data_IF_393454288744
#
_entry.id   IF_393454288744
#
_cell.length_a   1.000
_cell.length_b   1.000
_cell.length_c   1.000
_cell.angle_alpha   90.00
_cell.angle_beta   90.00
_cell.angle_gamma   90.00
#
_symmetry.space_group_name_H-M   'P 1'
#
loop_
_entity.id
_entity.type
_entity.pdbx_description
1 polymer ?
#
# COMPACT_ATOMS: atom_id res chain seq x y z
N UNK A 1 -2.34 -9.02 -7.16
CA UNK A 1 -3.56 -9.12 -7.06
C UNK A 1 -4.58 -7.55 -7.25
N UNK A 2 -6.06 -7.97 -7.59
CA UNK A 2 -6.94 -6.99 -7.10
C UNK A 2 -7.38 -6.58 -5.92
N UNK A 3 -7.96 -5.17 -5.26
CA UNK A 3 -8.41 -4.60 -4.33
C UNK A 3 -9.60 -5.58 -3.49
N UNK A 4 -10.45 -6.39 -4.82
CA UNK A 4 -11.57 -6.52 -4.03
C UNK A 4 -11.75 -7.90 -5.61
N UNK A 5 -12.44 -8.80 -5.01
CA UNK A 5 -13.18 -9.90 -6.48
C UNK A 5 -14.42 -10.21 -6.38
N UNK A 6 -15.50 -9.54 -7.75
CA UNK A 6 -16.41 -9.01 -8.02
C UNK A 6 -17.02 -8.53 -7.31
N UNK A 7 -17.08 -7.31 -6.39
CA UNK A 7 -17.19 -6.25 -5.70
C UNK A 7 -17.16 -6.81 -4.64
N UNK A 8 -17.20 -7.95 -3.94
CA UNK A 8 -16.51 -8.48 -2.14
C UNK A 8 -15.26 -7.71 -1.87
N UNK A 9 -15.12 -7.78 -0.85
CA UNK A 9 -14.26 -7.21 0.11
C UNK A 9 -13.10 -8.47 0.20
N UNK A 10 -11.58 -8.72 0.25
CA UNK A 10 -10.55 -9.81 -0.07
C UNK A 10 -11.23 -10.25 1.10
N UNK A 11 -11.04 -9.65 2.18
CA UNK A 11 -11.54 -10.42 3.64
C UNK A 11 -12.75 -11.13 3.44
N UNK A 12 -14.14 -11.21 2.73
CA UNK A 12 -14.81 -11.74 2.61
C UNK A 12 -15.21 -12.53 1.63
N UNK A 13 -14.15 -12.59 0.45
CA UNK A 13 -14.33 -13.46 -0.91
C UNK A 13 -13.95 -14.59 -0.41
N UNK A 14 -13.55 -15.57 0.86
CA UNK A 14 -13.27 -17.14 0.84
C UNK A 14 -11.84 -17.03 0.87
N UNK A 15 -10.90 -15.88 0.72
CA UNK A 15 -9.34 -16.38 0.17
C UNK A 15 -8.84 -16.30 1.66
N UNK A 16 -9.22 -16.60 2.78
CA UNK A 16 -8.47 -17.43 3.67
C UNK A 16 -7.55 -18.11 3.86
N UNK A 17 -7.44 -19.26 3.00
CA UNK A 17 -6.55 -20.27 2.95
C UNK A 17 -5.29 -20.10 1.87
N UNK A 18 -5.62 -18.50 1.16
CA UNK A 18 -5.16 -18.01 0.20
C UNK A 18 -4.21 -17.33 1.22
N UNK A 19 -4.44 -16.24 1.87
CA UNK A 19 -3.88 -15.40 2.53
C UNK A 19 -2.59 -16.45 3.64
N UNK A 20 -3.34 -17.37 4.35
CA UNK A 20 -2.43 -18.25 5.12
C UNK A 20 -1.32 -19.05 3.70
N UNK A 21 -1.45 -19.40 3.04
CA UNK A 21 -0.68 -20.17 2.32
C UNK A 21 0.80 -19.09 1.48
N UNK A 22 -0.29 -18.01 1.18
CA UNK A 22 1.17 -16.75 0.85
C UNK A 22 1.71 -16.49 2.07
N UNK A 23 1.39 -16.29 3.24
CA UNK A 23 2.29 -16.00 4.41
C UNK A 23 3.51 -17.43 4.78
N UNK A 24 2.66 -18.80 4.67
CA UNK A 24 3.68 -19.82 4.38
C UNK A 24 4.74 -19.73 3.68
N UNK A 25 4.15 -19.48 2.83
CA UNK A 25 5.19 -19.06 1.40
C UNK A 25 6.17 -18.32 1.41
N UNK A 26 6.41 -17.20 2.70
CA UNK A 26 7.22 -15.90 2.55
C UNK A 26 6.66 -14.76 1.10
N UNK A 27 5.65 -14.87 0.70
CA UNK A 27 5.46 -13.87 -0.62
C UNK A 27 5.15 -12.73 -0.28
N UNK A 28 5.40 -11.84 -1.40
CA UNK A 28 4.71 -10.63 -1.57
C UNK A 28 3.86 -10.88 -2.23
N UNK A 29 2.73 -10.07 -1.34
CA UNK A 29 1.72 -9.54 -2.17
C UNK A 29 1.96 -8.15 -2.47
N UNK A 30 1.63 -8.25 -4.11
CA UNK A 30 1.19 -6.60 -4.75
C UNK A 30 0.14 -6.44 -5.48
N UNK A 31 -0.45 -5.25 -4.79
CA UNK A 31 -2.33 -5.14 -4.52
C UNK A 31 -2.39 -3.77 -5.54
N UNK A 32 -3.50 -4.08 -6.64
CA UNK A 32 -3.53 -2.81 -7.09
C UNK A 32 -5.27 -2.66 -7.60
N UNK A 33 -5.61 -1.58 -7.71
CA UNK A 33 -6.85 -1.52 -8.18
C UNK A 33 -6.84 -2.30 -9.80
N UNK A 34 -8.35 -2.64 -10.20
CA UNK A 34 -8.67 -3.42 -11.44
C UNK A 34 -9.94 -2.06 -11.19
N UNK A 35 -9.84 -1.13 -11.40
CA UNK A 35 -11.28 -0.09 -11.80
C UNK A 35 -11.92 0.20 -10.41
N UNK A 36 -13.43 0.65 -10.21
CA UNK A 36 -13.93 0.88 -9.15
C UNK A 36 -15.10 0.33 -9.27
N UNK A 37 -15.74 -0.05 -8.13
CA UNK A 37 -17.15 -0.39 -7.67
C UNK A 37 -18.06 0.48 -7.57
N UNK A 38 -18.01 2.13 -7.10
CA UNK A 38 -18.84 2.91 -7.24
C UNK A 38 -18.59 3.82 -8.40
N UNK A 39 -18.85 2.83 -9.71
CA UNK A 39 -19.12 3.09 -10.98
C UNK A 39 -19.70 4.49 -11.29
N UNK A 40 -20.83 4.71 -10.77
CA UNK A 40 -22.44 5.54 -11.40
C UNK A 40 -21.41 7.23 -11.42
N UNK A 41 -20.98 7.44 -10.11
CA UNK A 41 -20.13 8.84 -9.70
C UNK A 41 -19.04 9.01 -10.70
N UNK A 42 -18.50 7.96 -11.08
CA UNK A 42 -16.85 7.98 -11.29
C UNK A 42 -16.95 8.16 -13.10
N UNK A 43 -17.93 8.46 -13.98
CA UNK A 43 -18.04 8.58 -15.05
C UNK A 43 -17.18 9.68 -15.58
N UNK A 44 -17.12 10.70 -15.15
CA UNK A 44 -16.47 11.95 -16.08
C UNK A 44 -14.72 12.01 -15.14
N UNK A 45 -14.46 13.15 -16.45
CA UNK A 45 -12.91 13.60 -15.86
C UNK A 45 -11.74 12.24 -15.56
N UNK A 46 -12.34 11.24 -16.45
CA UNK A 46 -10.98 10.37 -15.39
C UNK A 46 -10.84 9.68 -14.22
N UNK A 47 -12.18 10.04 -13.57
CA UNK A 47 -13.11 9.79 -12.29
C UNK A 47 -12.25 8.15 -11.62
N UNK A 48 -12.60 7.39 -12.53
CA UNK A 48 -12.20 6.05 -12.10
C UNK A 48 -10.67 5.64 -11.55
N UNK A 49 -9.83 6.21 -12.52
CA UNK A 49 -8.56 6.62 -12.03
C UNK A 49 -8.23 7.29 -11.15
N UNK A 50 -8.24 8.40 -11.09
CA UNK A 50 -8.41 9.30 -10.37
C UNK A 50 -8.65 9.59 -8.34
N UNK A 51 -9.86 9.47 -9.03
CA UNK A 51 -10.32 8.84 -7.32
C UNK A 51 -10.65 7.61 -7.47
N UNK A 52 -11.13 6.75 -8.20
CA UNK A 52 -11.34 5.15 -7.87
C UNK A 52 -10.32 4.54 -7.76
N UNK A 53 -9.43 4.72 -8.14
CA UNK A 53 -8.42 3.97 -7.46
C UNK A 53 -7.79 3.65 -6.46
N UNK A 54 -7.67 5.24 -6.11
CA UNK A 54 -7.44 5.53 -4.79
C UNK A 54 -8.12 5.04 -3.80
N UNK A 55 -9.36 4.89 -3.98
CA UNK A 55 -10.79 4.51 -3.22
C UNK A 55 -10.46 3.04 -3.28
N UNK A 56 -10.79 2.28 -4.19
CA UNK A 56 -10.39 1.29 -3.60
C UNK A 56 -9.08 0.21 -3.30
N UNK A 57 -7.90 1.33 -3.03
CA UNK A 57 -6.93 0.96 -2.25
C UNK A 57 -7.35 0.69 -1.08
N UNK A 58 -7.70 1.93 -0.73
CA UNK A 58 -8.21 2.55 0.76
C UNK A 58 -9.25 1.68 1.40
N UNK A 59 -10.18 0.99 0.61
CA UNK A 59 -11.08 0.82 1.23
C UNK A 59 -10.58 -1.01 1.09
N UNK A 60 -9.74 -1.72 0.81
CA UNK A 60 -8.95 -2.96 0.45
C UNK A 60 -7.78 -2.74 2.10
N UNK A 61 -7.31 -1.35 1.96
CA UNK A 61 -5.97 -1.61 3.18
C UNK A 61 -7.09 -1.57 4.25
N UNK A 62 -8.20 -0.79 4.49
CA UNK A 62 -9.68 -0.99 5.44
C UNK A 62 -9.91 -2.22 6.41
N UNK A 63 -10.05 -2.99 5.24
CA UNK A 63 -10.73 -4.12 5.44
C UNK A 63 -9.68 -5.22 5.70
N UNK A 64 -8.19 -5.16 5.47
CA UNK A 64 -7.76 -5.96 5.68
C UNK A 64 -7.04 -5.39 7.27
N UNK A 65 -6.96 -4.29 8.02
CA UNK A 65 -7.24 -3.90 8.84
C UNK A 65 -8.08 -4.37 10.11
N UNK A 66 -9.41 -3.48 9.69
CA UNK A 66 -10.54 -3.74 10.54
C UNK A 66 -11.24 -5.08 10.56
N UNK A 67 -11.23 -5.81 9.85
CA UNK A 67 -11.38 -7.67 9.98
C UNK A 67 -10.55 -8.35 10.26
N UNK A 68 -9.14 -7.73 10.71
CA UNK A 68 -8.20 -8.28 12.18
C UNK A 68 -7.25 -9.78 10.82
N UNK A 69 -7.32 -9.11 9.17
CA UNK A 69 -5.96 -10.03 9.03
C UNK A 69 -4.79 -9.78 9.01
N UNK A 70 -4.61 -8.58 8.89
CA UNK A 70 -3.03 -8.41 9.48
C UNK A 70 -2.42 -8.51 11.20
N UNK A 71 -3.84 -8.70 11.73
CA UNK A 71 -3.82 -9.77 13.13
C UNK A 71 -3.61 -10.72 12.64
N UNK A 72 -4.33 -11.97 11.81
CA UNK A 72 -4.46 -13.33 11.78
C UNK A 72 -3.17 -13.61 11.29
N UNK A 73 -2.60 -12.96 10.12
CA UNK A 73 -1.45 -13.16 9.45
C UNK A 73 -0.75 -12.36 9.60
N UNK A 74 0.31 -11.96 10.68
CA UNK A 74 1.14 -11.17 11.44
C UNK A 74 2.71 -11.28 10.17
N UNK A 75 2.83 -12.05 9.48
CA UNK A 75 4.24 -12.20 8.80
C UNK A 75 3.75 -12.05 7.30
N UNK A 76 2.40 -12.03 6.74
CA UNK A 76 2.44 -11.16 5.56
C UNK A 76 2.56 -9.91 4.98
N UNK A 77 3.41 -10.22 3.90
CA UNK A 77 3.91 -9.18 3.10
C UNK A 77 2.78 -8.50 2.12
N UNK A 78 2.67 -7.25 2.24
CA UNK A 78 1.91 -6.91 1.08
C UNK A 78 1.92 -4.88 0.85
N UNK A 79 2.62 -5.25 -0.15
CA UNK A 79 2.99 -3.93 -1.24
C UNK A 79 1.48 -3.47 -1.78
N UNK A 80 0.75 -2.11 -1.60
CA UNK A 80 0.17 -1.34 -2.51
C UNK A 80 0.30 -0.08 -3.29
N UNK A 81 -0.11 -0.60 -4.19
CA UNK A 81 0.01 0.49 -5.43
C UNK A 81 -0.23 1.89 -5.66
N UNK A 82 0.37 3.13 -5.74
CA UNK A 82 0.01 4.73 -5.91
C UNK A 82 -0.48 4.92 -4.22
N UNK A 83 1.23 4.87 -4.22
CA UNK A 83 1.27 5.12 -2.19
C UNK A 83 -0.09 4.51 -1.32
N UNK A 84 -0.40 3.38 -1.64
CA UNK A 84 -1.63 3.11 -0.90
C UNK A 84 -2.98 3.82 -0.63
N UNK A 85 -3.43 4.51 -1.39
CA UNK A 85 -4.15 5.25 -1.91
C UNK A 85 -4.07 6.35 -0.94
N UNK A 86 -5.76 6.63 0.13
CA UNK A 86 -5.67 7.39 0.64
C UNK A 86 -5.17 7.53 2.29
N UNK A 87 -5.74 6.13 2.81
CA UNK A 87 -5.10 5.80 4.06
C UNK A 87 -3.53 6.26 4.49
N UNK A 88 -2.97 6.07 3.91
CA UNK A 88 -1.56 6.57 4.70
C UNK A 88 -1.30 7.73 4.26
N UNK A 89 -2.14 8.82 4.06
CA UNK A 89 -1.61 9.69 4.38
C UNK A 89 -3.20 10.77 5.05
N UNK A 90 -3.78 9.68 5.53
CA UNK A 90 -4.99 9.98 6.69
C UNK A 90 -5.11 9.18 7.94
N UNK A 91 -4.11 8.48 7.88
CA UNK A 91 -4.09 7.39 9.10
C UNK A 91 -4.64 8.16 10.55
N UNK A 92 -4.11 9.22 11.00
CA UNK A 92 -4.86 10.43 12.05
C UNK A 92 -6.54 9.80 12.31
N UNK A 93 -6.96 9.77 11.23
CA UNK A 93 -8.63 9.82 10.83
C UNK A 93 -9.43 8.16 11.54
N UNK A 94 -8.30 7.17 10.72
CA UNK A 94 -8.47 6.05 11.44
C UNK A 94 -8.24 5.83 13.24
N UNK A 95 -7.51 6.25 13.52
CA UNK A 95 -7.13 6.28 15.22
C UNK A 95 -8.10 7.21 16.08
N UNK A 96 -7.80 7.73 15.64
CA UNK A 96 -8.97 9.04 16.30
C UNK A 96 -10.31 8.70 16.98
N UNK A 97 -10.80 7.44 16.78
CA UNK A 97 -12.39 6.77 16.57
C UNK A 97 -11.94 5.98 17.61
N UNK A 98 -10.70 4.98 17.26
CA UNK A 98 -10.32 3.80 17.52
C UNK A 98 -10.77 3.48 19.43
N UNK A 99 -10.59 4.24 20.13
CA UNK A 99 -10.71 4.45 21.59
C UNK A 99 -11.92 4.18 22.03
N UNK A 100 -13.05 5.01 21.66
CA UNK A 100 -14.22 5.42 21.53
C UNK A 100 -15.33 4.52 21.03
N UNK A 101 -14.87 4.17 19.59
CA UNK A 101 -15.99 3.22 19.01
C UNK A 101 -15.47 1.99 19.06
N UNK A 102 -16.63 1.26 19.60
CA UNK A 102 -16.63 -0.29 19.35
C UNK A 102 -16.60 -0.91 17.60
N UNK A 103 -17.08 -0.62 16.92
CA UNK A 103 -17.13 -0.64 15.40
C UNK A 103 -16.15 -0.04 14.65
N UNK A 104 -15.14 0.45 15.52
CA UNK A 104 -13.62 0.78 14.85
C UNK A 104 -13.16 -0.01 15.83
N UNK A 105 -13.04 -0.10 17.30
CA UNK A 105 -12.24 -1.15 17.74
C UNK A 105 -12.36 -2.36 17.71
N UNK A 106 -13.85 -3.46 17.40
CA UNK A 106 -13.55 -4.18 17.42
C UNK A 106 -12.82 -5.05 18.44
N UNK A 107 -11.84 -5.98 17.80
CA UNK A 107 -11.39 -7.46 18.32
C UNK A 107 -9.79 -6.88 18.05
N UNK A 108 -9.83 -5.86 17.35
CA UNK A 108 -8.54 -5.21 17.53
C UNK A 108 -7.37 -4.68 18.37
N UNK A 109 -6.49 -5.91 19.04
CA UNK A 109 -5.65 -5.21 20.09
C UNK A 109 -4.90 -3.85 19.81
N UNK A 110 -4.52 -3.56 19.05
CA UNK A 110 -3.74 -2.50 18.61
C UNK A 110 -4.53 -1.37 17.43
N UNK A 111 -3.97 0.13 17.49
CA UNK A 111 -4.96 1.09 16.75
C UNK A 111 -4.40 0.88 15.41
N UNK A 112 -5.44 1.22 14.43
CA UNK A 112 -5.33 1.33 13.21
C UNK A 112 -4.05 1.09 12.32
N UNK A 113 -3.31 2.16 12.81
CA UNK A 113 -1.85 2.89 12.34
C UNK A 113 -0.91 1.78 12.88
N UNK A 114 -0.95 0.95 14.12
CA UNK A 114 0.07 0.06 13.87
C UNK A 114 0.10 -1.29 12.97
N UNK A 115 -1.10 -1.53 12.49
CA UNK A 115 -1.26 -2.31 10.79
C UNK A 115 -1.14 -1.93 10.09
N UNK A 116 -1.26 -0.61 9.67
CA UNK A 116 -0.82 -0.02 8.46
C UNK A 116 0.76 0.17 8.37
N UNK A 117 1.69 0.17 9.66
CA UNK A 117 3.18 -0.09 9.57
C UNK A 117 3.64 -1.03 9.09
N UNK A 118 2.77 -1.87 9.05
CA UNK A 118 3.22 -3.31 8.49
C UNK A 118 2.98 -3.54 7.24
N UNK A 119 2.18 -2.80 6.09
CA UNK A 119 2.25 -2.43 4.77
C UNK A 119 3.57 -1.57 4.01
N UNK A 120 3.83 -2.03 2.87
CA UNK A 120 4.51 -1.60 1.79
C UNK A 120 3.59 -0.51 1.11
N UNK A 121 4.37 0.57 0.32
CA UNK A 121 4.05 1.25 -0.77
C UNK A 121 4.56 1.23 -1.64
N UNK A 122 4.25 2.01 -2.99
CA UNK A 122 4.99 1.78 -4.19
C UNK A 122 5.38 3.56 -3.70
N UNK A 123 5.96 4.27 -4.46
CA UNK A 123 6.63 5.48 -4.88
C UNK A 123 6.20 6.71 -5.62
N UNK A 124 4.70 5.65 -6.53
CA UNK A 124 3.82 6.50 -7.61
C UNK A 124 2.90 7.33 -7.00
N UNK A 125 3.60 8.55 -6.77
CA UNK A 125 2.51 9.72 -5.88
C UNK A 125 2.60 10.82 -6.90
N UNK A 126 3.51 10.57 -7.52
CA UNK A 126 3.52 12.28 -8.53
C UNK A 126 4.51 13.31 -7.93
N UNK A 127 4.52 13.90 -6.88
CA UNK A 127 4.84 15.20 -6.37
C UNK A 127 6.18 14.53 -4.94
N UNK A 128 7.37 15.34 -4.98
CA UNK A 128 8.13 15.35 -4.31
C UNK A 128 7.90 15.37 -2.64
N UNK A 129 6.62 16.40 -2.46
CA UNK A 129 5.89 16.16 -1.28
C UNK A 129 5.40 15.61 -0.57
N UNK A 130 4.37 14.61 -1.46
CA UNK A 130 4.15 13.36 -1.46
C UNK A 130 4.62 12.13 -0.83
N UNK A 131 5.56 12.20 -1.79
CA UNK A 131 6.70 11.39 -1.62
C UNK A 131 7.46 11.33 -0.26
N UNK A 132 8.10 12.27 -0.24
CA UNK A 132 8.42 12.95 1.60
C UNK A 132 7.54 12.59 2.54
N UNK A 133 6.07 12.73 2.36
CA UNK A 133 5.47 12.51 3.46
C UNK A 133 4.93 11.41 3.94
N UNK A 134 4.90 10.15 2.67
CA UNK A 134 4.96 8.86 2.70
C UNK A 134 6.07 8.41 2.99
N UNK A 135 7.44 8.69 3.31
CA UNK A 135 8.46 8.60 3.76
C UNK A 135 8.98 8.92 4.84
N UNK A 136 8.43 9.76 5.44
CA UNK A 136 8.47 10.38 7.12
C UNK A 136 7.16 9.90 7.88
N UNK A 137 6.49 9.31 7.34
CA UNK A 137 5.18 8.72 8.40
C UNK A 137 5.69 6.96 8.15
N UNK A 138 5.64 6.53 7.49
CA UNK A 138 5.98 4.83 7.42
C UNK A 138 7.56 4.94 7.15
N UNK A 139 8.60 5.30 7.23
CA UNK A 139 9.61 4.91 6.92
C UNK A 139 10.12 4.50 5.28
N UNK A 140 11.54 5.04 4.77
CA UNK A 140 11.90 4.94 3.64
C UNK A 140 11.85 3.04 3.60
N UNK A 141 12.30 2.47 4.17
CA UNK A 141 12.22 0.83 4.40
C UNK A 141 11.18 0.59 3.92
N UNK A 142 9.66 1.05 4.07
CA UNK A 142 8.47 0.54 3.54
C UNK A 142 7.95 0.91 2.29
N UNK A 143 9.14 1.77 1.37
CA UNK A 143 8.40 2.28 0.24
C UNK A 143 9.49 1.34 -0.69
N UNK A 144 8.68 1.60 -1.85
CA UNK A 144 9.00 0.50 -3.04
C UNK A 144 8.94 1.37 -4.17
N UNK A 145 10.24 1.49 -5.12
CA UNK A 145 9.81 2.47 -6.33
C UNK A 145 8.49 1.66 -7.28
N UNK A 146 7.74 2.43 -8.02
CA UNK A 146 6.81 2.30 -8.77
C UNK A 146 6.97 2.89 -9.76
N UNK A 147 6.06 2.09 -10.92
CA UNK A 147 6.29 2.88 -12.36
C UNK A 147 4.59 2.93 -13.07
N UNK A 148 4.14 2.24 -12.74
CA UNK A 148 2.79 1.97 -13.68
C UNK A 148 2.84 1.87 -14.75
N UNK A 149 4.40 1.44 -15.25
CA UNK A 149 4.27 1.05 -16.72
C UNK A 149 3.66 -0.09 -17.00
N UNK A 150 2.81 0.02 -18.36
CA UNK A 150 2.80 1.26 -19.79
C UNK A 150 1.52 1.82 -19.56
N UNK A 151 1.38 2.23 -18.52
CA UNK A 151 -0.21 2.84 -18.61
C UNK A 151 0.09 4.45 -18.91
N UNK A 152 -0.97 4.86 -19.27
CA UNK A 152 -0.93 6.88 -19.66
C UNK A 152 -0.39 7.63 -17.80
N UNK A 153 -0.76 7.04 -16.63
CA UNK A 153 -0.49 7.65 -15.75
C UNK A 153 1.12 7.04 -15.40
N UNK A 154 1.79 6.18 -15.85
CA UNK A 154 3.31 6.02 -15.59
C UNK A 154 4.02 7.05 -15.01
N UNK A 155 4.76 6.78 -13.66
CA UNK A 155 6.11 8.27 -13.98
C UNK A 155 7.06 8.06 -14.95
N UNK A 156 7.12 8.65 -15.74
CA UNK A 156 8.24 8.89 -16.67
C UNK A 156 10.23 8.64 -15.93
N UNK A 157 10.08 9.04 -14.88
CA UNK A 157 11.76 9.31 -14.54
C UNK A 157 10.79 8.91 -12.85
N UNK A 158 11.10 7.05 -13.01
CA UNK A 158 11.02 7.13 -11.58
C UNK A 158 12.05 7.16 -9.91
N UNK A 159 13.48 7.21 -10.82
CA UNK A 159 14.83 7.55 -10.27
C UNK A 159 14.78 8.91 -9.99
N UNK A 160 14.78 9.61 -11.10
CA UNK A 160 14.58 11.14 -10.29
C UNK A 160 13.57 11.74 -9.41
N UNK A 161 12.08 11.18 -9.54
CA UNK A 161 11.21 11.04 -8.85
C UNK A 161 11.56 10.43 -7.26
N UNK A 162 12.15 9.43 -7.07
CA UNK A 162 13.07 9.72 -5.84
C UNK A 162 14.14 10.38 -5.49
N UNK A 163 15.05 10.86 -6.45
CA UNK A 163 15.99 11.63 -6.10
C UNK A 163 16.13 13.30 -6.03
N UNK A 164 14.59 13.39 -6.22
CA UNK A 164 13.98 15.14 -5.87
C UNK A 164 13.50 15.15 -4.52
N UNK A 165 13.51 13.89 -3.75
CA UNK A 165 12.89 13.79 -2.57
C UNK A 165 14.48 14.65 -1.94
N UNK A 166 13.99 15.79 -0.97
CA UNK A 166 15.29 16.77 -0.57
C UNK A 166 15.57 16.11 0.63
N UNK A 167 16.67 15.60 1.07
CA UNK A 167 17.19 15.32 2.37
C UNK A 167 17.07 13.69 2.65
N UNK A 168 16.59 13.23 1.85
CA UNK A 168 16.86 11.36 2.07
C UNK A 168 18.44 11.19 2.10
N UNK A 169 18.95 10.46 2.83
CA UNK A 169 20.03 9.57 2.91
C UNK A 169 20.35 9.08 1.51
N UNK A 170 21.80 8.53 0.75
CA UNK A 170 21.94 7.84 0.25
C UNK A 170 21.24 6.32 0.34
N UNK A 171 21.44 6.45 1.62
CA UNK A 171 21.08 4.83 2.06
C UNK A 171 19.57 4.69 1.75
N UNK A 172 18.67 5.48 2.30
CA UNK A 172 17.24 5.79 2.48
C UNK A 172 16.97 5.44 0.71
N UNK A 173 17.60 6.32 -0.27
CA UNK A 173 17.17 5.95 -1.99
C UNK A 173 17.38 4.57 -2.30
N UNK A 174 18.36 4.50 -1.56
CA UNK A 174 19.22 3.02 -2.18
C UNK A 174 18.26 1.63 -1.81
N UNK A 175 17.20 1.70 -0.71
CA UNK A 175 16.09 1.27 0.21
C UNK A 175 14.91 1.51 -1.17
N UNK A 176 14.37 2.46 -1.75
CA UNK A 176 13.17 3.04 -2.06
C UNK A 176 13.76 2.26 -3.46
N UNK A 177 15.14 2.45 -3.95
CA UNK A 177 15.39 2.12 -5.35
C UNK A 177 15.11 0.69 -5.76
N UNK A 178 15.28 0.07 -4.95
CA UNK A 178 15.09 -1.40 -5.39
C UNK A 178 15.79 -2.34 -4.08
N UNK A 179 16.50 -1.70 -3.15
CA UNK A 179 16.55 -2.59 -1.65
C UNK A 179 15.59 -3.22 -0.87
N UNK A 180 14.25 -2.24 -0.69
CA UNK A 180 13.25 -3.44 -0.48
C UNK A 180 12.62 -4.23 -1.27
N UNK A 181 12.10 -3.94 -2.27
CA UNK A 181 11.99 -5.22 -3.58
C UNK A 181 12.95 -6.55 -2.80
N UNK A 182 14.27 -6.16 -3.16
CA UNK A 182 15.36 -7.19 -3.33
C UNK A 182 15.02 -8.22 -2.12
N UNK A 183 14.89 -7.12 -0.86
CA UNK A 183 14.55 -7.65 0.33
C UNK A 183 13.50 -8.41 0.49
N UNK A 184 12.20 -7.95 0.23
CA UNK A 184 11.31 -8.41 0.15
C UNK A 184 11.39 -10.24 -0.67
N UNK A 185 11.54 -9.55 -1.79
CA UNK A 185 11.34 -11.22 -3.03
C UNK A 185 12.57 -11.99 -2.66
N UNK A 186 13.79 -11.83 -1.71
CA UNK A 186 14.66 -12.61 -1.15
C UNK A 186 15.16 -12.86 -2.18
N UNK A 187 15.74 -11.95 -3.22
CA UNK A 187 16.84 -11.93 -4.34
C UNK A 187 18.14 -11.40 -3.33
N UNK A 188 19.25 -12.05 -4.48
CA UNK A 188 20.47 -12.06 -3.96
C UNK A 188 21.16 -10.71 -4.75
N UNK A 189 21.19 -9.37 -3.93
CA UNK A 189 21.81 -8.21 -4.84
C UNK A 189 23.50 -8.31 -4.76
N UNK A 190 24.09 -8.78 -6.07
CA UNK A 190 25.21 -8.62 -6.09
C UNK A 190 25.97 -7.40 -5.95
N UNK A 191 26.78 -7.10 -4.87
CA UNK A 191 27.64 -6.11 -4.79
C UNK A 191 28.54 -5.38 -5.80
N UNK A 192 27.95 -4.56 -6.62
CA UNK A 192 28.59 -3.99 -7.79
C UNK A 192 30.11 -3.56 -7.22
N UNK A 193 31.51 -4.62 -7.26
CA UNK A 193 32.53 -4.52 -6.92
C UNK A 193 32.95 -2.86 -8.15
#
# INVERSE_FOLDING_TARGET
IGTNVEGQELTRAGLEKFFARIEELDMLIFMHPLGTTEGTRMKDHYFTNLIGHPLESSLAIGHLVFDGYLEKFPGLKVCIAHGGGYLPGYWGRLDHPYPTREDVHGDLPNPPSYYLKKLYFDSLVFTETQLRHLIDAWGADHIMMGTDYPYDMAEPDPVGHVDSVQGLSEEDKALVWGGNAARLLNLAVEAKS
#
